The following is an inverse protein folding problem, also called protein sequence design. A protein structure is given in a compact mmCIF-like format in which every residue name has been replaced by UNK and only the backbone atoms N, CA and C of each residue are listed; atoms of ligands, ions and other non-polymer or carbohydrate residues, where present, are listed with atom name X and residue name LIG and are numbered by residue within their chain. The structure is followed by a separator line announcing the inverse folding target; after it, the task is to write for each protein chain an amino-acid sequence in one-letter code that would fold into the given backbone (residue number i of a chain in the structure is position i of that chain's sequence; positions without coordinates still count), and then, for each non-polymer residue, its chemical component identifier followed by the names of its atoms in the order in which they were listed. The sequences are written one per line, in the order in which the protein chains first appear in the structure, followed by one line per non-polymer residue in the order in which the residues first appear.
data_IF_088431853725
#
_entry.id   IF_088431853725
#
_cell.length_a   1.000
_cell.length_b   1.000
_cell.length_c   1.000
_cell.angle_alpha   90.00
_cell.angle_beta   90.00
_cell.angle_gamma   90.00
#
_symmetry.space_group_name_H-M   'P 1'
#
loop_
_entity.id
_entity.type
_entity.pdbx_description
1 polymer ?
#
# COMPACT_ATOMS: atom_id res chain seq x y z
N UNK A 1 -25.67 23.89 50.97
CA UNK A 1 -24.88 22.89 50.40
C UNK A 1 -24.11 23.69 49.62
N UNK A 2 -22.99 23.51 49.70
CA UNK A 2 -22.45 24.33 48.34
C UNK A 2 -21.63 23.31 47.59
N UNK A 3 -21.67 23.05 46.17
CA UNK A 3 -21.13 22.15 45.60
C UNK A 3 -19.72 22.61 44.93
N UNK A 4 -18.62 21.93 45.46
CA UNK A 4 -17.32 22.80 44.86
C UNK A 4 -17.33 22.50 43.73
N UNK A 5 -17.09 23.67 43.05
CA UNK A 5 -16.91 23.38 41.60
C UNK A 5 -15.11 22.80 41.08
N UNK A 6 -14.67 22.90 42.04
CA UNK A 6 -13.02 22.73 41.42
C UNK A 6 -12.87 21.18 40.65
N UNK A 7 -13.57 20.19 40.80
CA UNK A 7 -13.40 19.24 39.83
C UNK A 7 -13.58 19.40 38.72
N UNK A 8 -14.52 19.54 38.20
CA UNK A 8 -15.12 20.24 37.00
C UNK A 8 -13.79 21.35 36.13
N UNK A 9 -13.65 22.27 37.37
CA UNK A 9 -12.48 22.92 36.39
C UNK A 9 -11.13 22.70 36.73
N UNK A 10 -10.91 21.29 37.09
CA UNK A 10 -9.46 20.78 36.88
C UNK A 10 -9.73 19.57 36.04
N UNK A 11 -10.81 19.25 35.38
CA UNK A 11 -10.98 18.54 34.00
C UNK A 11 -11.16 19.37 33.35
N UNK A 12 -11.62 20.65 33.16
CA UNK A 12 -11.42 21.59 32.25
C UNK A 12 -9.71 22.11 31.45
N UNK A 13 -9.10 22.36 32.80
CA UNK A 13 -7.74 22.30 32.63
C UNK A 13 -6.74 21.08 32.24
N UNK A 14 -7.46 20.25 32.36
CA UNK A 14 -6.45 18.72 32.06
C UNK A 14 -6.51 19.01 30.86
N UNK A 15 -8.11 18.76 30.56
CA UNK A 15 -8.66 19.05 28.81
C UNK A 15 -7.83 19.85 28.18
N UNK A 16 -7.88 21.49 28.36
CA UNK A 16 -7.09 22.54 28.07
C UNK A 16 -5.89 21.97 27.82
N UNK A 17 -4.98 21.68 28.72
CA UNK A 17 -3.47 21.52 28.75
C UNK A 17 -3.35 20.14 27.49
N UNK A 18 -4.27 19.42 27.28
CA UNK A 18 -4.07 18.09 26.83
C UNK A 18 -4.20 18.52 25.05
N UNK A 19 -5.28 19.78 25.06
CA UNK A 19 -5.38 20.01 23.75
C UNK A 19 -4.13 21.33 23.10
N UNK A 20 -3.73 22.00 23.85
CA UNK A 20 -2.70 22.79 23.69
C UNK A 20 -1.58 22.37 24.04
N UNK A 21 -1.20 21.29 24.27
CA UNK A 21 0.22 20.48 24.27
C UNK A 21 0.52 20.05 22.69
N UNK A 22 2.01 21.25 22.06
CA UNK A 22 2.59 20.69 21.29
C UNK A 22 2.34 18.89 20.74
N UNK A 23 2.58 18.28 19.77
CA UNK A 23 2.67 17.07 19.34
C UNK A 23 4.21 16.86 20.14
N UNK A 24 4.98 16.24 20.76
CA UNK A 24 6.01 16.03 21.01
C UNK A 24 6.89 15.76 20.07
N UNK A 25 6.54 14.94 19.36
CA UNK A 25 6.58 14.25 17.93
C UNK A 25 6.80 15.22 16.57
N UNK A 26 5.91 16.20 17.17
CA UNK A 26 5.70 17.33 15.70
C UNK A 26 6.81 17.93 15.83
N UNK A 27 7.09 17.79 13.97
CA UNK A 27 8.63 18.56 13.69
C UNK A 27 8.40 19.85 13.00
N UNK A 28 9.34 20.94 12.63
CA UNK A 28 9.46 21.82 11.78
C UNK A 28 9.51 21.19 10.29
N UNK A 29 8.78 21.99 9.23
CA UNK A 29 9.16 21.60 7.71
C UNK A 29 10.97 20.89 7.70
N UNK A 30 11.49 19.87 7.28
CA UNK A 30 12.45 20.12 6.60
C UNK A 30 12.84 20.78 5.59
N UNK A 31 14.28 20.54 5.94
CA UNK A 31 14.88 21.28 4.38
C UNK A 31 16.06 20.25 4.60
N UNK A 32 16.51 20.66 2.98
CA UNK A 32 17.88 20.10 2.52
C UNK A 32 17.93 18.28 2.56
N UNK A 33 16.46 17.56 2.47
CA UNK A 33 16.25 16.79 2.33
C UNK A 33 16.53 15.82 1.03
N UNK A 34 16.86 16.17 0.30
CA UNK A 34 16.98 15.73 -1.52
C UNK A 34 18.47 16.41 -1.58
N UNK A 35 19.08 15.22 -2.75
CA UNK A 35 18.73 13.79 -3.11
C UNK A 35 18.66 12.72 -1.53
N UNK A 36 17.60 12.09 -1.49
CA UNK A 36 17.22 11.47 -0.27
C UNK A 36 18.72 10.64 0.37
N UNK A 37 18.92 10.67 1.78
CA UNK A 37 20.04 10.14 2.64
C UNK A 37 19.32 10.17 3.96
N UNK A 38 20.50 9.45 4.87
CA UNK A 38 20.21 9.59 6.12
C UNK A 38 19.40 8.23 6.62
N UNK A 39 18.66 8.63 7.82
CA UNK A 39 18.07 7.31 8.42
C UNK A 39 16.75 7.32 7.58
N UNK A 40 16.06 8.26 7.53
CA UNK A 40 14.79 7.90 6.49
C UNK A 40 15.30 7.16 5.22
N UNK A 41 16.07 7.48 4.55
CA UNK A 41 16.37 7.16 3.39
C UNK A 41 16.60 4.99 3.66
N UNK A 42 15.78 4.43 2.96
CA UNK A 42 15.55 2.70 2.38
C UNK A 42 16.25 2.31 1.37
N UNK A 43 16.96 3.15 0.81
CA UNK A 43 17.09 2.64 -0.60
C UNK A 43 16.72 2.96 -1.92
N UNK A 44 17.26 2.87 -3.01
CA UNK A 44 16.78 3.31 -4.39
C UNK A 44 15.07 1.88 -4.65
N UNK A 45 14.31 2.29 -5.49
CA UNK A 45 13.59 1.45 -5.94
C UNK A 45 13.87 0.83 -7.61
N UNK A 46 14.13 -0.54 -7.63
CA UNK A 46 14.00 -0.70 -9.01
C UNK A 46 13.37 -0.66 -9.56
N UNK A 47 13.44 -0.62 -10.79
CA UNK A 47 12.91 -0.24 -12.15
C UNK A 47 12.54 -1.74 -13.04
N UNK A 48 11.22 -2.28 -12.82
CA UNK A 48 10.70 -3.57 -14.15
C UNK A 48 10.24 -2.88 -15.46
N UNK A 49 10.32 -3.47 -16.25
CA UNK A 49 9.53 -3.40 -17.72
C UNK A 49 8.42 -4.01 -17.49
N UNK A 50 7.11 -3.63 -17.58
CA UNK A 50 5.92 -4.81 -17.80
C UNK A 50 5.39 -4.66 -19.49
N UNK A 51 5.83 -5.93 -20.07
CA UNK A 51 5.49 -5.60 -21.42
C UNK A 51 4.36 -6.47 -22.20
N UNK A 52 3.66 -5.37 -22.03
CA UNK A 52 1.76 -5.26 -23.10
C UNK A 52 1.98 -6.09 -24.27
N UNK A 53 3.13 -6.57 -25.20
CA UNK A 53 2.83 -7.12 -25.74
C UNK A 53 3.33 -8.64 -25.80
N UNK A 54 3.20 -9.33 -24.25
CA UNK A 54 2.76 -10.24 -23.87
C UNK A 54 1.81 -10.58 -23.69
N UNK A 55 1.22 -12.10 -23.67
CA UNK A 55 -0.07 -12.82 -22.99
C UNK A 55 0.05 -11.90 -21.17
N UNK A 56 -0.95 -11.58 -20.98
CA UNK A 56 -1.18 -11.14 -19.51
C UNK A 56 -1.18 -11.87 -18.18
N UNK A 57 -1.19 -13.55 -18.65
CA UNK A 57 -0.11 -14.20 -17.51
C UNK A 57 0.94 -14.31 -17.70
N UNK A 58 2.08 -14.02 -18.51
CA UNK A 58 3.44 -14.07 -18.69
C UNK A 58 3.87 -12.76 -18.49
N UNK A 59 3.16 -11.53 -18.03
CA UNK A 59 4.22 -10.28 -18.19
C UNK A 59 4.96 -9.84 -16.55
N UNK A 60 4.16 -10.98 -15.66
CA UNK A 60 5.07 -10.10 -14.42
C UNK A 60 5.92 -11.50 -13.63
N UNK A 61 6.36 -12.66 -15.13
CA UNK A 61 7.46 -13.30 -14.80
C UNK A 61 8.70 -12.89 -14.43
N UNK A 62 9.13 -11.65 -15.26
CA UNK A 62 10.67 -11.49 -14.50
C UNK A 62 10.58 -10.72 -13.02
N UNK A 63 9.34 -9.82 -13.26
CA UNK A 63 8.97 -9.24 -11.70
C UNK A 63 9.07 -10.35 -10.60
N UNK A 64 8.29 -11.44 -10.36
CA UNK A 64 8.09 -12.24 -9.99
C UNK A 64 9.43 -13.49 -9.85
N UNK A 65 10.32 -13.62 -10.52
CA UNK A 65 11.65 -14.12 -10.43
C UNK A 65 12.62 -13.73 -9.30
N UNK A 66 12.23 -12.66 -9.23
CA UNK A 66 13.47 -11.41 -8.60
C UNK A 66 12.80 -11.56 -7.03
N UNK A 67 11.16 -11.24 -6.73
CA UNK A 67 10.55 -10.86 -5.97
C UNK A 67 9.60 -11.98 -5.15
N UNK A 68 9.48 -13.02 -5.57
CA UNK A 68 8.78 -13.82 -5.39
C UNK A 68 8.85 -14.18 -3.66
N UNK A 69 10.38 -14.47 -3.06
CA UNK A 69 10.62 -14.40 -1.64
C UNK A 69 9.77 -14.04 -0.91
N UNK A 70 10.28 -12.49 -0.69
CA UNK A 70 9.50 -11.03 -0.62
C UNK A 70 7.81 -11.01 -0.52
N UNK A 71 7.63 -11.68 -1.51
CA UNK A 71 6.22 -11.76 -1.53
C UNK A 71 5.33 -13.18 -0.68
N UNK A 72 6.50 -14.31 -1.05
CA UNK A 72 5.70 -14.85 -0.08
C UNK A 72 5.99 -15.21 1.50
N UNK A 73 6.55 -14.20 2.08
CA UNK A 73 6.96 -13.51 3.22
C UNK A 73 5.75 -13.13 3.51
N UNK A 74 5.63 -11.20 3.05
CA UNK A 74 4.25 -10.54 3.55
C UNK A 74 3.05 -11.68 3.68
N UNK A 75 3.01 -12.75 2.56
CA UNK A 75 1.67 -13.56 2.33
C UNK A 75 1.78 -14.41 4.10
N UNK A 76 2.88 -14.70 3.85
CA UNK A 76 2.75 -15.72 5.15
C UNK A 76 2.92 -14.84 6.64
N UNK A 77 3.06 -13.89 6.64
CA UNK A 77 2.60 -13.18 7.34
C UNK A 77 1.31 -12.77 8.03
N UNK A 78 0.77 -12.48 6.26
CA UNK A 78 -0.97 -12.37 6.75
C UNK A 78 -1.63 -13.42 7.20
N UNK A 79 -1.29 -14.69 7.18
CA UNK A 79 -1.28 -15.82 7.22
C UNK A 79 -1.69 -15.82 8.75
N UNK A 80 -0.03 -15.19 9.36
CA UNK A 80 0.31 -15.62 10.52
C UNK A 80 -0.69 -15.12 11.81
N UNK A 81 -0.94 -13.64 10.96
CA UNK A 81 -1.90 -12.61 11.31
C UNK A 81 -3.16 -12.92 11.50
N UNK A 82 -3.80 -13.61 10.47
CA UNK A 82 -4.91 -14.07 10.61
C UNK A 82 -5.37 -15.47 11.28
N UNK A 83 -4.38 -16.41 11.41
CA UNK A 83 -4.81 -17.75 12.11
C UNK A 83 -4.34 -16.93 13.77
N UNK A 84 -3.84 -16.62 14.10
CA UNK A 84 -3.75 -15.92 15.11
C UNK A 84 -5.07 -15.29 16.29
N UNK A 85 -5.83 -14.67 14.59
CA UNK A 85 -7.13 -13.80 15.25
C UNK A 85 -8.15 -15.23 15.25
N UNK A 86 -8.10 -16.14 13.99
CA UNK A 86 -9.10 -17.12 13.71
C UNK A 86 -8.07 -18.52 14.08
N UNK A 87 -7.94 -19.11 15.15
CA UNK A 87 -6.97 -20.48 14.82
C UNK A 87 -7.57 -21.36 14.49
N UNK A 88 -9.41 -21.40 14.29
CA UNK A 88 -9.77 -22.60 13.36
C UNK A 88 -9.30 -23.08 11.90
N UNK A 89 -8.11 -21.74 11.34
CA UNK A 89 -7.49 -22.37 10.01
C UNK A 89 -8.93 -21.87 8.92
N UNK A 90 -10.10 -21.12 9.31
CA UNK A 90 -11.56 -20.98 8.44
C UNK A 90 -11.13 -20.10 8.14
N UNK A 91 -10.41 -19.31 8.01
CA UNK A 91 -10.46 -17.71 7.80
C UNK A 91 -9.36 -18.39 6.14
N UNK A 92 -8.44 -19.05 6.22
CA UNK A 92 -7.30 -19.47 4.97
C UNK A 92 -7.80 -20.18 4.65
N UNK A 93 -8.79 -21.04 4.80
CA UNK A 93 -9.65 -22.26 4.37
C UNK A 93 -10.48 -21.18 3.06
N UNK A 94 -11.46 -20.06 3.71
CA UNK A 94 -12.17 -19.49 2.70
C UNK A 94 -11.58 -18.52 1.88
N UNK A 95 -10.05 -18.01 1.98
CA UNK A 95 -9.28 -17.47 1.09
C UNK A 95 -9.11 -18.47 0.18
N UNK A 96 -8.38 -19.52 0.19
CA UNK A 96 -8.33 -20.19 -0.38
C UNK A 96 -9.19 -21.19 -1.55
N UNK A 97 -10.19 -21.27 -1.21
CA UNK A 97 -11.72 -21.80 -1.80
C UNK A 97 -12.41 -20.89 -2.34
N UNK A 98 -13.05 -20.06 -1.49
CA UNK A 98 -13.61 -19.17 -2.34
C UNK A 98 -13.71 -17.76 -2.76
N UNK A 99 -12.46 -17.14 -2.48
CA UNK A 99 -11.69 -15.94 -2.98
C UNK A 99 -11.39 -15.99 -4.38
N UNK A 100 -10.67 -17.60 -4.97
CA UNK A 100 -10.47 -18.03 -6.23
C UNK A 100 -12.13 -17.93 -7.32
N UNK A 101 -13.21 -18.23 -6.72
CA UNK A 101 -14.50 -17.44 -7.62
C UNK A 101 -14.41 -16.24 -8.06
N UNK A 102 -13.69 -15.06 -7.09
CA UNK A 102 -14.16 -13.81 -7.46
C UNK A 102 -13.13 -13.44 -8.95
N UNK A 103 -12.05 -14.85 -9.05
CA UNK A 103 -11.06 -14.52 -10.26
C UNK A 103 -11.81 -14.30 -11.41
N UNK A 104 -13.05 -15.03 -11.65
CA UNK A 104 -13.95 -15.26 -12.78
C UNK A 104 -14.70 -13.67 -13.33
N UNK A 105 -14.92 -12.82 -12.14
CA UNK A 105 -15.67 -11.68 -11.72
C UNK A 105 -14.98 -10.51 -12.06
N UNK A 106 -13.56 -10.55 -12.34
CA UNK A 106 -12.33 -9.51 -13.01
C UNK A 106 -12.27 -9.82 -14.23
N UNK A 107 -12.35 -8.53 -15.20
CA UNK A 107 -11.82 -8.22 -16.23
C UNK A 107 -10.81 -8.43 -16.64
N UNK A 108 -11.10 -8.91 -17.88
CA UNK A 108 -9.35 -8.96 -19.28
C UNK A 108 -8.85 -7.51 -18.51
N UNK A 109 -7.68 -7.29 -18.43
CA UNK A 109 -6.37 -8.62 -18.17
C UNK A 109 -6.35 -9.48 -17.01
N UNK A 110 -6.61 -8.23 -16.16
CA UNK A 110 -6.74 -8.58 -14.65
C UNK A 110 -6.77 -10.21 -14.27
N UNK A 111 -7.61 -10.85 -14.87
CA UNK A 111 -7.52 -11.92 -14.32
C UNK A 111 -6.69 -13.58 -14.54
N UNK A 112 -6.15 -13.19 -15.73
CA UNK A 112 -5.14 -13.73 -16.40
C UNK A 112 -3.55 -13.22 -15.95
N UNK A 113 -3.92 -12.01 -15.44
CA UNK A 113 -2.55 -11.90 -14.85
C UNK A 113 -2.09 -12.50 -13.49
N UNK A 114 -3.01 -11.68 -12.72
CA UNK A 114 -3.47 -12.80 -11.68
C UNK A 114 -3.24 -14.47 -11.23
N UNK A 115 -3.62 -14.71 -12.30
CA UNK A 115 -3.03 -16.52 -12.97
C UNK A 115 -1.46 -16.36 -12.65
N UNK A 116 -1.39 -15.66 -13.72
CA UNK A 116 0.18 -15.64 -13.98
C UNK A 116 1.15 -15.31 -12.49
N UNK A 117 0.44 -14.51 -11.89
CA UNK A 117 1.97 -14.03 -10.36
C UNK A 117 1.62 -15.34 -9.69
N UNK A 118 0.30 -15.72 -9.98
CA UNK A 118 0.11 -16.95 -8.47
C UNK A 118 0.94 -18.60 -9.07
N UNK A 119 0.78 -18.38 -10.27
CA UNK A 119 1.84 -19.54 -10.90
C UNK A 119 3.31 -19.50 -11.15
N UNK A 120 3.85 -17.86 -11.44
CA UNK A 120 5.21 -17.84 -11.21
C UNK A 120 6.01 -17.71 -9.94
N UNK A 121 5.19 -17.57 -8.75
CA UNK A 121 5.42 -16.97 -7.44
C UNK A 121 5.15 -18.81 -7.09
N UNK A 122 4.32 -19.41 -6.97
CA UNK A 122 3.82 -20.92 -6.28
C UNK A 122 3.12 -20.39 -4.97
N UNK A 123 2.60 -19.27 -5.17
CA UNK A 123 1.67 -19.08 -4.12
C UNK A 123 0.30 -19.32 -4.28
N UNK A 124 -0.43 -19.80 -3.47
CA UNK A 124 -2.10 -20.48 -3.83
C UNK A 124 -3.20 -19.04 -4.59
N UNK A 125 -3.88 -19.26 -6.02
CA UNK A 125 -4.56 -17.68 -6.26
C UNK A 125 -5.28 -17.31 -5.65
N UNK A 126 -5.79 -18.19 -4.44
CA UNK A 126 -6.78 -17.39 -3.66
C UNK A 126 -6.39 -15.91 -2.82
N UNK A 127 -5.24 -16.43 -2.46
CA UNK A 127 -4.21 -15.72 -1.39
C UNK A 127 -3.40 -14.73 -2.34
N UNK A 128 -3.20 -14.67 -3.53
CA UNK A 128 -3.04 -13.88 -4.46
C UNK A 128 -4.26 -12.47 -4.91
N UNK A 129 -5.58 -13.16 -4.89
CA UNK A 129 -6.30 -12.18 -4.95
C UNK A 129 -6.64 -11.42 -3.61
N UNK A 130 -6.55 -12.14 -2.90
CA UNK A 130 -6.74 -11.53 -1.24
C UNK A 130 -5.78 -10.11 -1.25
N UNK A 131 -4.12 -10.73 -1.37
CA UNK A 131 -3.46 -9.42 -1.58
C UNK A 131 -3.83 -8.05 -2.43
N UNK A 132 -4.50 -8.50 -3.54
CA UNK A 132 -5.02 -7.44 -4.38
C UNK A 132 -6.51 -6.56 -3.76
N UNK A 133 -6.95 -7.55 -3.22
CA UNK A 133 -8.10 -6.85 -2.60
C UNK A 133 -7.26 -6.31 -1.53
N UNK A 134 -6.48 -6.01 -0.55
CA UNK A 134 -5.75 -5.79 0.39
C UNK A 134 -5.11 -4.38 0.45
N UNK A 135 -5.23 -4.09 -0.46
CA UNK A 135 -4.74 -2.09 -1.05
C UNK A 135 -6.30 -1.74 -0.81
N UNK A 136 -7.56 -1.97 -1.30
CA UNK A 136 -8.39 -1.19 -0.77
C UNK A 136 -9.01 -1.05 0.39
N UNK A 137 -8.37 -1.41 1.62
CA UNK A 137 -8.68 -1.28 2.88
C UNK A 137 -8.09 -0.54 4.31
N UNK A 138 -6.21 -0.43 4.03
CA UNK A 138 -5.14 -0.31 4.76
C UNK A 138 -4.40 0.93 4.14
N UNK A 139 -4.59 1.43 3.17
CA UNK A 139 -4.09 2.51 2.86
C UNK A 139 -4.32 3.83 3.50
N UNK A 140 -3.01 4.63 3.41
CA UNK A 140 -3.22 6.31 3.74
C UNK A 140 -1.84 6.79 3.13
N UNK A 141 -2.95 8.17 2.34
CA UNK A 141 -2.20 8.84 1.34
C UNK A 141 -2.48 10.33 1.71
N UNK A 142 -0.92 10.46 1.39
CA UNK A 142 -0.83 12.13 0.97
C UNK A 142 -0.23 12.29 -0.06
N UNK A 143 -0.73 13.13 -0.88
CA UNK A 143 -0.94 13.24 -1.79
C UNK A 143 -1.15 15.00 -2.72
N UNK A 144 -0.05 15.74 -3.24
CA UNK A 144 0.00 17.11 -3.54
C UNK A 144 0.51 17.42 -5.03
N UNK A 145 -0.60 18.49 -5.25
CA UNK A 145 -0.05 19.05 -6.85
C UNK A 145 0.18 20.24 -6.53
N UNK A 146 1.07 20.52 -7.31
CA UNK A 146 1.69 22.23 -7.00
C UNK A 146 2.05 22.58 -8.70
N UNK A 147 1.86 24.07 -8.71
CA UNK A 147 2.08 24.76 -10.06
C UNK A 147 3.40 25.93 -9.61
N UNK A 148 4.33 25.81 -10.22
CA UNK A 148 5.30 26.48 -10.42
C UNK A 148 4.62 28.43 -11.00
N UNK A 149 5.90 29.06 -10.90
CA UNK A 149 5.29 30.74 -11.83
C UNK A 149 5.58 30.31 -13.27
N UNK A 150 6.06 29.09 -13.62
CA UNK A 150 5.95 28.98 -15.32
C UNK A 150 5.21 28.28 -15.87
N UNK A 151 4.19 28.21 -15.06
CA UNK A 151 3.09 26.92 -15.29
C UNK A 151 3.37 25.49 -15.24
N UNK A 152 4.62 25.27 -14.94
CA UNK A 152 4.86 23.27 -14.92
C UNK A 152 4.62 22.84 -13.76
N UNK A 153 4.05 21.88 -13.86
CA UNK A 153 3.13 20.57 -12.68
C UNK A 153 4.20 20.19 -11.92
N UNK A 154 3.88 19.77 -10.76
CA UNK A 154 4.21 19.06 -10.29
C UNK A 154 3.70 18.64 -9.01
N UNK A 155 3.71 17.06 -8.88
CA UNK A 155 2.99 16.02 -8.66
C UNK A 155 3.75 14.78 -7.46
N UNK A 156 3.57 14.84 -6.33
CA UNK A 156 4.29 14.27 -5.56
C UNK A 156 3.42 13.67 -4.11
N UNK A 157 3.68 12.09 -3.21
CA UNK A 157 2.55 12.15 -2.80
C UNK A 157 3.89 10.83 -2.07
N UNK A 158 3.26 10.32 -0.32
CA UNK A 158 4.00 9.54 0.31
C UNK A 158 2.81 8.55 0.62
N UNK A 159 3.05 6.96 0.51
CA UNK A 159 2.24 5.88 0.00
C UNK A 159 2.27 5.50 1.57
N UNK A 160 1.57 5.09 2.49
CA UNK A 160 1.26 4.58 3.99
C UNK A 160 0.93 3.56 3.92
N UNK A 161 1.36 2.25 4.10
CA UNK A 161 0.52 0.83 3.28
C UNK A 161 0.71 -0.65 4.93
N UNK A 162 -0.15 -1.24 5.23
CA UNK A 162 -0.16 -2.32 6.33
C UNK A 162 0.03 -1.53 7.41
N UNK A 163 -0.88 -1.07 7.82
CA UNK A 163 -0.51 0.06 9.23
C UNK A 163 -1.54 -1.31 9.79
N UNK A 164 -1.69 -1.29 11.15
CA UNK A 164 -1.95 -2.41 12.21
C UNK A 164 -2.34 -3.48 11.99
N UNK A 165 -1.51 -4.16 11.07
CA UNK A 165 -1.01 -5.65 11.01
C UNK A 165 -0.01 -6.10 11.20
N UNK A 166 -0.32 -6.56 12.68
CA UNK A 166 1.23 -6.96 13.19
C UNK A 166 2.09 -5.64 14.18
N UNK A 167 1.71 -5.58 15.46
CA UNK A 167 2.79 -4.76 16.17
C UNK A 167 4.48 -5.25 16.31
N UNK A 168 5.33 -4.79 15.99
CA UNK A 168 6.72 -5.59 16.22
C UNK A 168 6.99 -4.54 17.38
N UNK A 169 6.96 -5.07 18.75
CA UNK A 169 7.37 -4.48 20.33
C UNK A 169 8.50 -3.48 20.21
N UNK A 170 9.55 -4.49 19.69
CA UNK A 170 11.17 -4.47 19.19
C UNK A 170 11.47 -2.80 18.60
N UNK A 171 10.88 -3.35 17.51
CA UNK A 171 11.35 -2.03 16.50
C UNK A 171 10.25 -1.15 16.24
N UNK A 172 9.44 -1.13 17.09
CA UNK A 172 8.31 -0.13 17.22
C UNK A 172 7.45 0.26 15.67
N UNK A 173 7.15 -0.95 14.67
CA UNK A 173 6.74 -0.82 13.79
C UNK A 173 5.93 -2.02 13.60
N UNK A 174 5.17 -1.54 12.24
CA UNK A 174 4.07 -2.96 11.58
C UNK A 174 4.79 -3.56 10.49
N UNK A 175 4.27 -4.84 11.14
CA UNK A 175 5.23 -5.93 10.74
C UNK A 175 4.83 -6.06 8.79
N UNK A 176 4.03 -5.63 8.79
CA UNK A 176 3.16 -5.81 6.94
C UNK A 176 4.04 -4.43 6.17
N UNK A 177 4.25 -3.47 7.20
CA UNK A 177 4.47 -2.33 6.76
C UNK A 177 6.05 -2.48 6.55
N UNK A 178 6.79 -3.20 7.36
CA UNK A 178 8.28 -3.36 6.90
C UNK A 178 8.56 -4.15 5.56
N UNK A 179 7.45 -5.74 5.65
CA UNK A 179 7.83 -6.70 4.78
C UNK A 179 7.22 -5.87 3.70
N UNK A 180 6.47 -5.11 3.40
CA UNK A 180 6.39 -4.64 1.69
C UNK A 180 7.11 -3.52 1.47
N UNK A 181 8.26 -2.90 2.13
CA UNK A 181 9.51 -2.12 1.35
C UNK A 181 9.86 -2.71 0.67
N UNK A 182 10.47 -4.14 0.53
CA UNK A 182 11.28 -4.77 -0.45
C UNK A 182 10.22 -5.22 -1.84
N UNK A 183 9.38 -5.37 -1.82
CA UNK A 183 8.15 -5.02 -2.83
C UNK A 183 7.73 -3.96 -3.46
N UNK A 184 8.39 -2.99 -3.41
CA UNK A 184 8.07 -1.22 -3.60
C UNK A 184 8.87 -1.71 -5.18
N UNK A 185 8.42 -1.56 -6.43
CA UNK A 185 8.84 -1.41 -7.80
C UNK A 185 8.44 -0.57 -8.07
N UNK A 186 9.08 0.18 -9.02
CA UNK A 186 8.71 0.86 -10.39
C UNK A 186 8.32 0.15 -11.72
N UNK A 187 7.26 0.06 -12.12
CA UNK A 187 7.24 -0.62 -13.66
C UNK A 187 6.69 0.48 -14.41
N UNK A 188 7.37 0.18 -15.71
CA UNK A 188 7.42 0.85 -17.01
C UNK A 188 6.96 -0.12 -17.85
N UNK A 189 5.48 0.47 -18.15
CA UNK A 189 4.68 -0.15 -19.08
C UNK A 189 4.85 -0.17 -20.30
N UNK A 190 5.20 -1.06 -21.30
CA UNK A 190 5.93 -1.03 -22.58
C UNK A 190 5.10 -1.59 -23.31
N UNK A 191 4.42 -0.76 -24.89
CA UNK A 191 3.82 -1.64 -25.92
C UNK A 191 4.77 -1.37 -27.06
N UNK A 192 5.18 -2.36 -28.01
CA UNK A 192 6.24 -1.91 -29.36
C UNK A 192 7.56 -1.40 -28.60
N UNK A 193 7.78 -2.01 -27.57
CA UNK A 193 9.22 -1.29 -26.87
C UNK A 193 9.17 0.10 -26.42
N UNK A 194 7.85 1.02 -26.19
CA UNK A 194 7.56 2.21 -25.82
C UNK A 194 6.78 1.91 -24.13
N UNK A 195 7.39 3.21 -23.79
CA UNK A 195 6.63 3.46 -22.35
C UNK A 195 5.22 3.99 -22.81
N UNK A 196 3.94 3.38 -22.12
CA UNK A 196 3.11 3.82 -22.22
C UNK A 196 2.95 4.47 -20.82
N UNK A 197 2.79 3.90 -19.98
CA UNK A 197 2.78 5.21 -18.44
C UNK A 197 3.77 3.99 -17.38
N UNK A 198 4.11 4.83 -16.55
CA UNK A 198 4.91 4.38 -15.80
C UNK A 198 4.23 4.32 -14.48
N UNK A 199 4.25 3.44 -13.27
CA UNK A 199 4.09 3.28 -11.87
C UNK A 199 4.88 2.97 -10.16
N UNK A 200 4.77 3.51 -9.97
CA UNK A 200 5.09 2.71 -8.42
C UNK A 200 4.24 1.99 -7.61
N UNK A 201 4.24 0.70 -7.30
CA UNK A 201 3.74 -0.51 -7.37
C UNK A 201 4.42 -1.00 -6.37
N UNK A 202 3.63 -2.35 -5.84
CA UNK A 202 3.86 -3.40 -4.89
C UNK A 202 4.14 -4.69 -5.93
N UNK A 203 4.92 -5.54 -5.77
CA UNK A 203 5.37 -6.39 -6.78
C UNK A 203 4.45 -7.66 -6.19
N UNK A 204 3.68 -8.21 -6.97
CA UNK A 204 1.96 -9.14 -7.03
C UNK A 204 0.55 -8.25 -7.18
N UNK A 205 1.20 -7.16 -6.98
CA UNK A 205 -0.11 -6.18 -7.09
C UNK A 205 -0.29 -5.47 -8.51
N UNK A 206 -1.43 -5.61 -9.26
CA UNK A 206 -1.73 -5.88 -10.72
C UNK A 206 -2.66 -4.35 -11.05
N UNK A 207 -3.29 -3.70 -9.78
CA UNK A 207 -3.66 -2.45 -9.56
C UNK A 207 -2.94 -1.17 -9.86
N UNK A 208 -2.96 0.11 -10.12
CA UNK A 208 -2.03 1.30 -9.91
C UNK A 208 -3.06 2.17 -9.18
N UNK A 209 -2.28 2.43 -8.33
CA UNK A 209 -2.48 3.41 -7.38
C UNK A 209 -1.76 4.52 -7.03
N UNK A 210 -0.34 4.78 -8.10
CA UNK A 210 0.36 5.88 -8.57
C UNK A 210 0.63 5.76 -9.59
N UNK A 211 0.89 6.88 -10.77
CA UNK A 211 1.46 6.72 -12.01
C UNK A 211 1.04 7.74 -12.28
N UNK A 212 2.15 7.92 -13.66
CA UNK A 212 2.12 8.91 -14.57
C UNK A 212 2.29 8.19 -16.31
N UNK A 213 1.46 8.81 -16.96
CA UNK A 213 1.49 9.06 -18.52
C UNK A 213 2.24 10.01 -19.10
N UNK A 214 3.78 10.12 -19.44
CA UNK A 214 4.54 10.80 -19.98
C UNK A 214 4.27 12.40 -20.76
N UNK A 215 4.22 13.52 -20.47
CA UNK A 215 3.60 14.29 -21.57
C UNK A 215 2.03 14.83 -21.45
N UNK A 216 1.35 13.76 -20.33
CA UNK A 216 -0.19 14.00 -20.69
C UNK A 216 -0.62 13.87 -19.21
N UNK A 217 -0.23 13.01 -18.62
CA UNK A 217 -1.00 13.01 -16.89
C UNK A 217 -0.17 12.28 -16.15
N UNK A 218 -0.25 13.03 -14.75
CA UNK A 218 -0.21 11.81 -13.61
C UNK A 218 -1.31 12.22 -12.30
N UNK A 219 -1.16 10.27 -11.72
CA UNK A 219 -2.79 10.28 -11.21
C UNK A 219 -1.97 9.54 -9.70
N UNK A 220 -2.44 10.12 -8.97
CA UNK A 220 -2.83 9.03 -7.30
C UNK A 220 -4.11 9.16 -6.81
N UNK A 221 -4.07 7.78 -6.02
CA UNK A 221 -5.22 7.52 -5.72
C UNK A 221 -5.11 7.57 -3.69
N UNK A 222 -6.17 8.07 -3.43
CA UNK A 222 -6.05 8.06 -1.92
C UNK A 222 -6.75 7.29 -1.23
N UNK A 223 -7.06 6.70 -0.42
CA UNK A 223 -8.03 6.23 0.36
C UNK A 223 -9.24 6.91 0.92
N UNK A 224 -10.36 6.99 0.79
CA UNK A 224 -11.49 7.78 1.32
C UNK A 224 -12.39 6.81 1.99
N UNK A 225 -11.99 7.19 3.53
CA UNK A 225 -13.66 6.41 4.62
C UNK A 225 -14.53 6.87 4.39
N UNK A 226 -15.81 5.87 4.06
CA UNK A 226 -17.03 6.66 3.96
C UNK A 226 -18.03 5.39 4.56
N UNK A 227 -18.68 5.63 5.20
CA UNK A 227 -20.13 4.38 5.73
C UNK A 227 -20.67 3.96 4.58
N UNK A 228 -20.77 4.40 3.22
CA UNK A 228 -21.08 4.23 2.13
C UNK A 228 -19.98 3.27 1.27
N UNK A 229 -19.00 2.85 1.58
CA UNK A 229 -17.55 2.17 1.10
C UNK A 229 -18.01 1.41 1.18
N UNK A 230 -16.11 0.01 0.43
CA UNK A 230 -16.52 -0.44 -0.51
C UNK A 230 -16.35 -1.64 1.01
N UNK A 231 -15.82 -1.35 2.18
CA UNK A 231 -16.70 -2.01 3.18
C UNK A 231 -17.07 -0.64 4.49
N UNK A 232 -15.92 -0.02 4.65
CA UNK A 232 -15.38 1.41 5.32
C UNK A 232 -14.13 2.17 4.60
N UNK A 233 -14.32 2.48 3.57
CA UNK A 233 -12.84 3.11 2.27
C UNK A 233 -13.30 2.55 1.31
N UNK A 234 -12.94 3.09 0.75
CA UNK A 234 -12.89 3.58 -1.25
C UNK A 234 -11.43 4.38 -1.47
#
# INVERSE_FOLDING_TARGET
MSISHWPLLAVAAAAAFAVLAEDPFGEDCRSKTYPPAGPTFKGMVTTYIINLDLPPSRRWDKLLSDKKIELKTVIQSIKNIANAFVPSGKAVEIVDTKLVRLISTLPYPFNEELKGIANASGIPLGEIVLFNIFYEIFTVCTSIVAEDKSGKLYHARNLDFGLFLGWDIKNSSWIITQELKPLVVTLDFQRNNKTVFKSTNFAGYVGMVSGIKPGIFTLTMNERFSLDGGYIGE
#
